data_IF_753972995071
#
_entry.id   IF_753972995071
#
_cell.length_a   1.000
_cell.length_b   1.000
_cell.length_c   1.000
_cell.angle_alpha   90.00
_cell.angle_beta   90.00
_cell.angle_gamma   90.00
#
_symmetry.space_group_name_H-M   'P 1'
#
loop_
_entity.id
_entity.type
_entity.pdbx_description
1 polymer ?
#
# COMPACT_ATOMS: atom_id res chain seq x y z
N UNK A 1 -24.15 37.94 37.05
CA UNK A 1 -23.88 36.64 36.81
C UNK A 1 -24.32 36.96 35.55
N UNK A 2 -23.27 37.46 34.36
CA UNK A 2 -23.22 37.56 33.44
C UNK A 2 -23.55 36.79 32.02
N UNK A 3 -24.69 36.76 31.35
CA UNK A 3 -24.86 37.72 30.21
C UNK A 3 -24.14 37.40 28.85
N UNK A 4 -24.80 37.10 27.69
CA UNK A 4 -24.46 36.97 26.39
C UNK A 4 -23.43 37.62 25.91
N UNK A 5 -22.26 37.19 25.04
CA UNK A 5 -22.73 37.96 23.41
C UNK A 5 -21.53 36.99 22.57
N UNK A 6 -22.28 37.86 21.55
CA UNK A 6 -22.28 36.63 20.08
C UNK A 6 -20.84 38.07 19.48
N UNK A 7 -20.35 36.86 18.40
CA UNK A 7 -19.45 37.82 17.34
C UNK A 7 -18.11 38.94 17.95
N UNK A 8 -18.13 39.24 16.71
CA UNK A 8 -17.35 38.98 15.24
C UNK A 8 -15.57 39.26 14.96
N UNK A 9 -14.94 39.44 13.60
CA UNK A 9 -14.16 40.66 13.16
C UNK A 9 -12.69 39.56 13.37
N UNK A 10 -12.52 39.18 12.46
CA UNK A 10 -10.94 40.31 11.37
C UNK A 10 -9.91 40.36 12.82
N UNK A 11 -8.80 39.74 12.10
CA UNK A 11 -7.39 40.08 10.97
C UNK A 11 -6.49 39.69 10.61
N UNK A 12 -5.63 39.73 9.48
CA UNK A 12 -4.55 39.87 9.03
C UNK A 12 -3.44 39.56 10.07
N UNK A 13 -2.45 39.38 9.71
CA UNK A 13 -1.02 39.44 9.79
C UNK A 13 -0.35 39.37 11.46
N UNK A 14 0.54 38.01 11.15
CA UNK A 14 1.65 38.50 11.78
C UNK A 14 2.39 37.16 11.56
N UNK A 15 4.17 37.41 10.12
CA UNK A 15 4.86 36.74 9.80
C UNK A 15 5.71 36.42 11.31
N UNK A 16 5.97 34.90 10.69
CA UNK A 16 7.59 34.66 11.07
C UNK A 16 7.32 33.44 12.08
N UNK A 17 8.22 32.16 11.74
CA UNK A 17 9.03 31.29 12.15
C UNK A 17 8.52 30.74 13.75
N UNK A 18 8.12 29.71 13.62
CA UNK A 18 9.24 28.11 14.23
C UNK A 18 8.31 27.23 13.88
N UNK A 19 9.22 25.79 14.16
CA UNK A 19 8.84 24.52 13.36
C UNK A 19 8.15 24.39 14.53
N UNK A 20 6.96 23.87 13.16
CA UNK A 20 5.57 23.07 13.88
C UNK A 20 5.47 21.85 12.83
N UNK A 21 6.16 20.67 12.74
CA UNK A 21 5.87 19.69 11.47
C UNK A 21 4.69 19.42 11.95
N UNK A 22 3.40 19.91 12.30
CA UNK A 22 2.09 19.04 11.90
C UNK A 22 2.19 18.17 11.13
N UNK A 23 2.39 16.98 11.19
CA UNK A 23 2.30 15.90 10.13
C UNK A 23 0.63 15.66 9.48
N UNK A 24 0.15 16.56 8.54
CA UNK A 24 -0.60 16.58 8.04
C UNK A 24 -0.84 15.04 7.78
N UNK A 25 -0.86 14.06 8.60
CA UNK A 25 -1.73 12.86 7.89
C UNK A 25 -3.19 13.05 6.74
N UNK A 26 -2.55 13.20 6.53
CA UNK A 26 -3.46 13.43 5.13
C UNK A 26 -3.69 11.62 4.63
N UNK A 27 -5.09 11.39 5.28
CA UNK A 27 -5.69 9.99 5.05
C UNK A 27 -5.26 9.78 3.57
N UNK A 28 -4.20 8.90 3.06
CA UNK A 28 -3.71 8.58 2.05
C UNK A 28 -4.77 7.50 1.66
N UNK A 29 -5.02 7.82 0.47
CA UNK A 29 -6.08 7.14 -0.62
C UNK A 29 -5.49 5.26 0.19
N UNK A 30 -5.80 4.44 0.27
CA UNK A 30 -5.56 3.20 0.09
C UNK A 30 -5.82 2.44 -0.91
N UNK A 31 -5.97 3.14 -1.25
CA UNK A 31 -6.27 2.67 -2.94
C UNK A 31 -5.20 2.54 -3.88
N UNK A 32 -4.56 2.30 -4.53
CA UNK A 32 -3.42 2.51 -5.91
C UNK A 32 -3.85 1.85 -7.34
N UNK A 33 -3.77 3.25 -7.96
CA UNK A 33 -4.10 2.89 -9.63
C UNK A 33 -3.15 2.14 -10.29
N UNK A 34 -3.52 1.66 -11.25
CA UNK A 34 -2.29 0.91 -12.17
C UNK A 34 -1.10 1.68 -12.22
N UNK A 35 -1.39 3.65 -12.93
CA UNK A 35 -0.73 4.05 -13.55
C UNK A 35 0.14 4.50 -12.33
N UNK A 36 -0.42 4.60 -11.01
CA UNK A 36 0.51 4.78 -9.53
C UNK A 36 1.39 3.51 -9.13
N UNK A 37 1.10 2.55 -9.23
CA UNK A 37 1.91 1.18 -9.18
C UNK A 37 2.90 1.24 -10.35
N UNK A 38 2.30 1.14 -11.22
CA UNK A 38 4.06 1.20 -12.53
C UNK A 38 4.60 2.72 -12.14
N UNK A 39 4.35 3.83 -11.89
CA UNK A 39 5.68 4.63 -11.20
C UNK A 39 6.25 3.93 -10.06
N UNK A 40 5.70 3.57 -8.98
CA UNK A 40 6.73 2.40 -7.71
C UNK A 40 7.18 1.57 -7.84
N UNK A 41 7.11 1.00 -9.25
CA UNK A 41 7.81 0.00 -9.52
C UNK A 41 9.15 0.19 -10.45
N UNK A 42 8.77 1.17 -11.26
CA UNK A 42 9.89 2.12 -11.97
C UNK A 42 11.13 2.94 -11.15
N UNK A 43 10.41 3.53 -10.06
CA UNK A 43 11.37 4.20 -9.22
C UNK A 43 12.27 3.58 -9.01
N UNK A 44 12.20 2.12 -8.69
CA UNK A 44 13.20 0.90 -7.79
C UNK A 44 13.85 1.26 -6.72
N UNK A 45 13.10 2.24 -5.32
CA UNK A 45 12.97 2.57 -4.26
C UNK A 45 13.13 1.45 -3.50
N UNK A 46 13.74 1.32 -2.97
CA UNK A 46 13.95 0.03 -1.99
C UNK A 46 12.88 0.11 -0.81
N UNK A 47 12.39 1.12 -0.90
CA UNK A 47 10.97 1.20 0.13
C UNK A 47 10.02 0.61 0.10
N UNK A 48 9.83 0.38 -1.08
CA UNK A 48 8.32 0.17 -1.80
C UNK A 48 8.38 -1.19 -2.04
N UNK A 49 7.18 -2.23 -1.50
CA UNK A 49 7.32 -3.52 -1.57
C UNK A 49 5.81 -4.03 -2.30
N UNK A 50 5.78 -4.84 -3.13
CA UNK A 50 4.52 -5.03 -4.13
C UNK A 50 4.20 -6.92 -3.62
N UNK A 51 3.58 -6.81 -2.92
CA UNK A 51 2.66 -8.47 -2.55
C UNK A 51 1.54 -8.65 -3.43
N UNK A 52 2.36 -10.00 -3.63
CA UNK A 52 1.03 -10.63 -4.36
C UNK A 52 0.64 -12.13 -3.60
N UNK A 53 -1.04 -11.74 -3.10
CA UNK A 53 -1.64 -12.61 -2.12
C UNK A 53 -2.10 -13.90 -2.75
N UNK A 54 -2.07 -13.97 -4.09
CA UNK A 54 -2.62 -14.93 -4.70
C UNK A 54 -1.73 -16.40 -4.40
N UNK A 55 -2.76 -17.14 -4.58
CA UNK A 55 -1.39 -18.88 -4.74
C UNK A 55 -0.61 -19.02 -5.15
N UNK A 56 0.29 -19.72 -5.22
CA UNK A 56 1.72 -19.68 -5.88
C UNK A 56 1.38 -20.59 -7.15
N UNK A 57 0.19 -21.74 -7.21
CA UNK A 57 -0.04 -22.09 -8.83
C UNK A 57 -0.36 -21.28 -9.59
N UNK A 58 -1.80 -20.13 -9.34
CA UNK A 58 -2.04 -18.88 -9.88
C UNK A 58 -0.61 -18.38 -10.56
N UNK A 59 0.29 -17.71 -9.80
CA UNK A 59 1.40 -16.98 -9.94
C UNK A 59 1.81 -17.84 -11.34
N UNK A 60 2.30 -19.41 -11.01
CA UNK A 60 2.94 -20.31 -12.24
C UNK A 60 1.92 -20.14 -13.69
N UNK A 61 0.62 -20.73 -13.33
CA UNK A 61 -0.32 -20.06 -14.37
C UNK A 61 -0.17 -19.20 -15.47
N UNK A 62 -1.10 -18.30 -14.67
CA UNK A 62 -0.86 -16.80 -15.21
C UNK A 62 0.50 -15.91 -14.92
N UNK A 63 1.32 -16.01 -14.59
CA UNK A 63 2.63 -14.99 -14.47
C UNK A 63 2.68 -14.13 -13.04
N UNK A 64 3.50 -13.51 -12.67
CA UNK A 64 3.01 -12.10 -11.58
C UNK A 64 3.06 -11.03 -12.09
N UNK A 65 3.35 -10.22 -11.18
CA UNK A 65 3.39 -8.60 -11.64
C UNK A 65 4.98 -8.56 -11.22
N UNK A 66 5.85 -7.60 -11.97
CA UNK A 66 7.69 -7.74 -11.90
C UNK A 66 7.67 -6.68 -10.78
N UNK A 67 8.73 -7.69 -9.88
CA UNK A 67 8.89 -7.42 -9.05
C UNK A 67 7.95 -7.23 -7.57
N UNK A 68 6.74 -8.29 -7.83
CA UNK A 68 6.08 -8.48 -6.71
C UNK A 68 6.54 -9.52 -6.07
N UNK A 69 6.52 -9.83 -4.45
CA UNK A 69 6.73 -10.45 -3.70
C UNK A 69 5.43 -11.22 -3.44
N UNK A 70 5.44 -12.95 -3.81
CA UNK A 70 4.42 -13.79 -3.72
C UNK A 70 4.06 -14.37 -1.82
N UNK A 71 3.41 -13.62 -1.20
CA UNK A 71 2.70 -14.29 0.32
C UNK A 71 1.13 -14.58 -0.04
N UNK A 72 1.14 -15.70 0.10
CA UNK A 72 -0.60 -15.95 0.22
C UNK A 72 -1.38 -15.83 0.66
N UNK A 73 -2.51 -14.99 0.88
CA UNK A 73 -3.42 -14.27 1.95
C UNK A 73 -3.07 -15.27 3.49
N UNK A 74 -3.00 -16.59 3.40
CA UNK A 74 -3.58 -17.64 4.36
C UNK A 74 -2.42 -17.14 5.15
N UNK A 75 -1.12 -16.94 4.60
CA UNK A 75 0.48 -16.48 5.19
C UNK A 75 0.47 -15.33 5.66
N UNK A 76 -0.38 -14.09 5.41
CA UNK A 76 0.07 -12.76 5.41
C UNK A 76 0.26 -12.26 6.81
N UNK A 77 -0.63 -12.73 7.78
CA UNK A 77 -0.72 -12.44 9.14
C UNK A 77 0.72 -12.79 9.97
N UNK A 78 0.92 -14.18 9.81
CA UNK A 78 2.32 -14.36 10.17
C UNK A 78 3.46 -13.84 9.62
N UNK A 79 3.01 -13.68 8.23
CA UNK A 79 4.82 -13.45 7.16
C UNK A 79 4.84 -11.97 7.55
N UNK A 80 3.52 -11.18 8.42
CA UNK A 80 3.97 -9.87 8.96
C UNK A 80 4.84 -9.44 10.13
N UNK A 81 4.88 -10.56 10.91
CA UNK A 81 5.09 -10.69 12.43
C UNK A 81 6.20 -11.59 12.42
N UNK A 82 6.88 -12.63 11.55
CA UNK A 82 7.94 -13.19 11.82
C UNK A 82 9.16 -12.41 12.10
N UNK A 83 10.76 -13.08 12.36
CA UNK A 83 11.10 -12.41 12.63
C UNK A 83 12.44 -11.86 10.65
N UNK A 84 12.92 -11.23 10.77
CA UNK A 84 13.52 -10.32 9.96
C UNK A 84 14.25 -12.08 8.64
N UNK A 85 14.88 -12.82 9.50
CA UNK A 85 15.48 -13.48 9.32
C UNK A 85 14.90 -14.85 8.55
N UNK A 86 13.57 -15.60 9.10
CA UNK A 86 13.06 -16.29 8.80
C UNK A 86 11.80 -16.03 8.05
N UNK A 87 11.79 -14.59 7.77
CA UNK A 87 11.34 -13.72 5.97
C UNK A 87 12.26 -13.92 5.28
N UNK A 88 13.19 -13.37 5.39
CA UNK A 88 14.23 -13.87 4.75
C UNK A 88 14.82 -15.15 3.75
N UNK A 89 14.64 -16.16 4.67
CA UNK A 89 14.82 -17.10 4.15
C UNK A 89 13.53 -18.30 3.25
N UNK A 90 12.41 -17.43 4.10
CA UNK A 90 11.57 -17.99 3.35
C UNK A 90 10.81 -17.39 1.86
N UNK A 91 11.16 -16.12 1.83
CA UNK A 91 10.55 -15.14 0.85
C UNK A 91 11.67 -14.87 0.30
N UNK A 92 12.85 -14.77 0.32
CA UNK A 92 14.07 -14.15 -0.34
C UNK A 92 14.42 -13.14 -0.47
N UNK A 93 13.53 -12.15 0.44
CA UNK A 93 12.98 -10.36 0.81
C UNK A 93 13.26 -10.19 2.09
N UNK A 94 14.12 -9.22 2.24
CA UNK A 94 13.85 -8.42 3.30
C UNK A 94 12.46 -7.99 3.91
N UNK A 95 12.27 -8.53 5.18
CA UNK A 95 11.08 -8.18 5.93
C UNK A 95 10.85 -6.35 5.79
N UNK A 96 10.20 -6.05 5.29
CA UNK A 96 9.29 -4.79 4.97
C UNK A 96 9.13 -4.37 6.54
N UNK A 97 9.71 -2.79 6.91
CA UNK A 97 9.27 -1.96 7.92
C UNK A 97 8.07 -1.32 7.42
N UNK A 98 7.92 -0.77 8.86
CA UNK A 98 5.92 -0.31 9.27
C UNK A 98 5.84 0.86 8.50
N UNK A 99 7.23 1.62 8.54
CA UNK A 99 7.09 2.68 7.62
C UNK A 99 7.13 2.58 6.18
N UNK A 100 7.24 1.34 5.67
CA UNK A 100 7.58 1.37 4.43
C UNK A 100 5.97 1.39 3.42
N UNK A 101 6.09 1.24 2.44
CA UNK A 101 5.29 1.66 1.12
C UNK A 101 5.14 -0.11 0.74
N UNK A 102 3.52 -0.55 1.48
CA UNK A 102 3.25 -2.39 1.53
C UNK A 102 2.47 -1.68 0.28
N UNK A 103 1.97 -2.49 -0.70
CA UNK A 103 1.16 -2.50 -2.03
C UNK A 103 0.79 -4.30 -1.97
N UNK A 104 -0.64 -4.19 -1.72
CA UNK A 104 -1.03 -5.72 -1.99
C UNK A 104 -1.69 -5.73 -3.21
N UNK A 105 -1.78 -6.92 -3.90
CA UNK A 105 -2.24 -7.07 -5.45
C UNK A 105 -2.65 -8.54 -5.00
N UNK A 106 -4.07 -9.14 -5.81
CA UNK A 106 -4.37 -10.36 -6.09
C UNK A 106 -4.88 -10.68 -7.24
N UNK A 107 -5.68 -11.30 -7.96
CA UNK A 107 -6.89 -11.87 -9.09
C UNK A 107 -7.63 -10.30 -9.49
N UNK A 108 -7.86 -9.78 -8.39
CA UNK A 108 -8.85 -8.78 -9.12
C UNK A 108 -9.48 -8.20 -7.38
N UNK A 109 -8.68 -7.73 -6.46
CA UNK A 109 -9.07 -7.02 -5.42
C UNK A 109 -9.51 -7.55 -3.97
N UNK A 110 -10.97 -8.42 -3.66
CA UNK A 110 -10.80 -8.70 -2.80
C UNK A 110 -9.91 -9.56 -1.69
N UNK A 111 -9.11 -10.20 -2.08
CA UNK A 111 -8.07 -10.86 -0.97
C UNK A 111 -6.99 -9.78 -0.66
N UNK A 112 -6.44 -8.86 -1.73
CA UNK A 112 -5.62 -7.72 -1.18
C UNK A 112 -6.23 -6.74 -0.40
N UNK A 113 -7.33 -7.01 -0.54
CA UNK A 113 -8.33 -5.31 0.47
C UNK A 113 -8.40 -6.31 1.84
N UNK A 114 -8.04 -7.60 1.87
CA UNK A 114 -8.16 -8.46 3.27
C UNK A 114 -6.67 -8.28 3.32
N UNK A 115 -5.76 -8.44 2.90
CA UNK A 115 -4.63 -8.76 3.31
C UNK A 115 -4.16 -7.02 3.66
N UNK A 116 -4.22 -6.10 3.19
CA UNK A 116 -4.40 -4.62 3.62
C UNK A 116 -4.92 -4.86 4.72
N UNK A 117 -6.25 -4.88 5.23
CA UNK A 117 -6.73 -4.57 6.54
C UNK A 117 -5.79 -5.47 7.70
N UNK A 118 -5.34 -6.46 7.61
CA UNK A 118 -4.38 -7.02 8.15
C UNK A 118 -3.12 -6.39 8.80
N UNK A 119 -2.39 -6.07 7.65
CA UNK A 119 -1.30 -5.13 7.70
C UNK A 119 -1.55 -3.73 8.36
N UNK A 120 -2.50 -3.37 8.31
CA UNK A 120 -3.11 -2.04 8.73
C UNK A 120 -3.01 -2.56 10.55
N UNK A 121 -4.03 -3.39 10.85
CA UNK A 121 -3.66 -3.96 12.31
C UNK A 121 -2.62 -4.20 12.91
N UNK A 122 -2.30 -4.67 11.90
CA UNK A 122 -0.24 -4.93 12.28
C UNK A 122 0.54 -3.58 12.42
N UNK A 123 -0.37 -2.27 12.13
CA UNK A 123 0.46 -0.84 12.38
C UNK A 123 1.56 -0.81 11.05
N UNK A 124 1.02 -1.08 9.52
CA UNK A 124 1.61 -0.81 8.55
C UNK A 124 0.77 -0.07 8.15
N UNK A 125 0.99 1.63 8.37
CA UNK A 125 0.14 3.14 8.25
C UNK A 125 0.09 2.93 6.89
N UNK A 126 1.10 2.66 5.95
CA UNK A 126 1.55 3.41 4.74
C UNK A 126 1.09 2.04 3.73
N UNK A 127 0.29 0.55 4.58
CA UNK A 127 -0.49 0.17 3.58
C UNK A 127 -0.99 0.78 2.12
N UNK A 128 -1.13 0.04 1.33
CA UNK A 128 -2.25 -0.04 0.19
C UNK A 128 -2.75 -1.39 -0.59
N UNK A 129 -4.16 -1.02 -0.90
CA UNK A 129 -4.19 -2.37 -2.41
C UNK A 129 -4.12 -1.69 -3.39
N UNK A 130 -4.02 -2.91 -4.61
CA UNK A 130 -4.54 -2.74 -5.69
C UNK A 130 -5.49 -3.27 -6.07
N UNK A 131 -6.90 -2.32 -6.15
CA UNK A 131 -8.30 -2.89 -6.96
C UNK A 131 -8.44 -3.33 -8.27
N UNK A 132 -7.74 -3.58 -9.11
CA UNK A 132 -7.65 -3.64 -10.41
C UNK A 132 -6.81 -5.34 -10.11
N UNK A 133 -6.24 -5.62 -9.24
CA UNK A 133 -5.54 -6.97 -9.11
C UNK A 133 -4.69 -7.50 -10.83
N UNK A 134 -4.53 -8.10 -10.91
CA UNK A 134 -3.45 -8.88 -11.66
C UNK A 134 -4.40 -8.92 -13.10
N UNK A 135 -5.61 -9.55 -13.09
CA UNK A 135 -6.32 -8.98 -13.91
C UNK A 135 -6.52 -7.77 -15.11
N UNK A 136 -6.49 -6.73 -14.04
CA UNK A 136 -6.46 -4.96 -14.85
C UNK A 136 -4.32 -4.48 -15.43
N UNK A 137 -3.76 -5.33 -14.60
CA UNK A 137 -2.35 -5.46 -14.99
C UNK A 137 -2.21 -6.23 -15.96
N UNK A 138 -2.63 -7.30 -16.03
CA UNK A 138 -2.36 -8.08 -17.45
C UNK A 138 -2.82 -7.51 -18.67
N UNK A 139 -4.24 -6.84 -18.33
CA UNK A 139 -5.02 -5.95 -19.59
C UNK A 139 -4.30 -4.66 -20.28
N UNK A 140 -3.57 -4.42 -19.15
CA UNK A 140 -3.08 -3.25 -19.96
C UNK A 140 -1.68 -3.45 -20.48
N UNK A 141 -0.84 -4.84 -19.83
CA UNK A 141 0.25 -5.02 -20.30
C UNK A 141 0.39 -6.01 -21.48
N UNK A 142 -0.59 -6.55 -21.50
CA UNK A 142 -1.18 -7.52 -23.32
C UNK A 142 -2.33 -7.22 -23.60
N UNK A 143 -2.50 -5.73 -24.34
CA UNK A 143 -4.14 -5.81 -24.62
C UNK A 143 -4.16 -6.25 -25.92
N UNK A 144 -5.51 -7.20 -25.57
CA UNK A 144 -5.36 -8.68 -26.45
C UNK A 144 -6.22 -7.55 -28.08
N UNK A 145 -4.94 -7.88 -28.93
CA UNK A 145 -5.08 -7.34 -30.31
C UNK A 145 -6.59 -7.95 -30.77
N UNK A 146 -7.70 -7.04 -30.24
CA UNK A 146 -8.84 -7.15 -30.84
C UNK A 146 -9.19 -7.35 -32.75
N UNK A 147 -9.19 -8.27 -32.92
CA UNK A 147 -9.24 -8.91 -34.36
C UNK A 147 -10.85 -7.92 -34.77
#
# INVERSE_FOLDING_TARGET
NAEASVCPWRTEELRSSEGGHHLFCTAASQNITYKELKKLLHSKSKSNFLIDVREPWEILQCGQIPGSLNIPLGEIDQALQMNSEDFKEKYNQDMPSKSDNLVFCCLGGVRSKKALSTALLLGYESARHYPGGWKEWESYEYPEKKK
#
